data_IF_854051412205
#
_entry.id   IF_854051412205
#
_cell.length_a   1.000
_cell.length_b   1.000
_cell.length_c   1.000
_cell.angle_alpha   90.00
_cell.angle_beta   90.00
_cell.angle_gamma   90.00
#
_symmetry.space_group_name_H-M   'P 1'
#
loop_
_entity.id
_entity.type
_entity.pdbx_description
1 polymer ?
#
# COMPACT_ATOMS: atom_id res chain seq x y z
N UNK A 1 19.57 -14.95 -6.85
CA UNK A 1 18.91 -14.13 -5.86
C UNK A 1 19.39 -12.61 -6.38
N UNK A 2 18.98 -11.76 -6.84
CA UNK A 2 18.82 -10.34 -6.88
C UNK A 2 18.78 -9.44 -5.69
N UNK A 3 20.42 -9.95 -5.65
CA UNK A 3 20.79 -8.12 -4.41
C UNK A 3 20.89 -6.82 -5.43
N UNK A 4 19.48 -6.46 -5.59
CA UNK A 4 19.70 -4.83 -6.20
C UNK A 4 19.66 -3.91 -5.45
N UNK A 5 20.86 -3.70 -4.90
CA UNK A 5 20.63 -2.41 -4.47
C UNK A 5 20.16 -1.28 -5.42
N UNK A 6 18.80 -1.00 -5.03
CA UNK A 6 17.87 -0.07 -5.57
C UNK A 6 18.50 1.48 -6.01
N UNK A 7 18.83 1.75 -7.19
CA UNK A 7 19.29 3.54 -6.98
C UNK A 7 18.62 4.36 -6.43
N UNK A 8 19.10 5.12 -5.74
CA UNK A 8 18.54 6.61 -5.02
C UNK A 8 17.39 7.12 -6.27
N UNK A 9 15.69 7.44 -5.56
CA UNK A 9 14.98 8.33 -6.07
C UNK A 9 15.10 9.30 -6.81
N UNK A 10 15.15 9.66 -8.08
CA UNK A 10 15.69 10.91 -8.70
C UNK A 10 14.39 11.86 -8.00
N UNK A 11 14.80 13.14 -7.66
CA UNK A 11 14.10 14.31 -6.72
C UNK A 11 13.00 14.42 -7.65
N UNK A 12 12.31 14.11 -9.09
CA UNK A 12 11.14 14.86 -9.70
C UNK A 12 10.17 13.84 -9.51
N UNK A 13 10.89 12.14 -9.65
CA UNK A 13 9.84 11.10 -8.93
C UNK A 13 9.30 11.27 -7.91
N UNK A 14 10.60 11.41 -6.74
CA UNK A 14 10.51 11.41 -5.69
C UNK A 14 8.77 12.37 -4.76
N UNK A 15 9.18 13.56 -5.68
CA UNK A 15 8.26 14.46 -5.49
C UNK A 15 6.62 14.14 -6.06
N UNK A 16 7.01 13.50 -7.00
CA UNK A 16 5.26 12.44 -7.63
C UNK A 16 4.88 11.82 -7.12
N UNK A 17 5.75 10.98 -6.66
CA UNK A 17 4.78 9.72 -5.37
C UNK A 17 4.84 10.39 -4.08
N UNK A 18 5.56 11.37 -3.53
CA UNK A 18 4.81 12.32 -2.05
C UNK A 18 3.90 13.19 -2.37
N UNK A 19 3.35 13.43 -3.71
CA UNK A 19 2.35 14.19 -3.84
C UNK A 19 1.22 12.79 -3.82
N UNK A 20 1.27 11.74 -4.90
CA UNK A 20 0.70 10.22 -4.76
C UNK A 20 0.15 9.98 -3.51
N UNK A 21 1.19 10.04 -2.42
CA UNK A 21 1.05 9.60 -1.24
C UNK A 21 0.14 10.53 -0.21
N UNK A 22 -0.06 12.20 -0.50
CA UNK A 22 -0.53 12.75 -0.09
C UNK A 22 -1.78 12.84 -0.11
N UNK A 23 -2.11 12.64 -1.64
CA UNK A 23 -3.29 12.58 -2.19
C UNK A 23 -4.51 11.54 -1.20
N UNK A 24 -4.04 10.19 -1.72
CA UNK A 24 -4.19 8.84 -0.58
C UNK A 24 -4.49 9.25 1.08
N UNK A 25 -3.25 9.30 1.06
CA UNK A 25 -3.62 9.99 2.83
C UNK A 25 -4.95 10.89 2.51
N UNK A 26 -5.11 11.85 2.29
CA UNK A 26 -6.29 12.80 2.09
C UNK A 26 -7.66 12.52 1.73
N UNK A 27 -7.54 11.39 1.43
CA UNK A 27 -9.07 10.54 0.71
C UNK A 27 -9.27 10.04 2.25
N UNK A 28 -7.84 8.79 2.44
CA UNK A 28 -8.22 7.67 3.79
C UNK A 28 -8.88 8.62 4.79
N UNK A 29 -8.06 9.93 5.30
CA UNK A 29 -8.33 10.37 6.12
C UNK A 29 -9.73 10.65 6.01
N UNK A 30 -10.41 11.28 5.37
CA UNK A 30 -12.11 11.78 5.02
C UNK A 30 -12.64 10.73 5.41
N UNK A 31 -12.33 9.19 4.64
CA UNK A 31 -12.67 8.22 5.00
C UNK A 31 -13.15 7.64 6.53
N UNK A 32 -11.87 7.86 6.80
CA UNK A 32 -11.59 7.36 8.46
C UNK A 32 -12.49 8.35 9.42
N UNK A 33 -13.05 9.51 8.82
CA UNK A 33 -13.79 10.21 9.48
C UNK A 33 -15.29 10.13 9.09
N UNK A 34 -15.54 9.38 7.92
CA UNK A 34 -16.95 9.53 7.54
C UNK A 34 -17.42 8.00 7.77
N UNK A 35 -16.39 7.12 7.96
CA UNK A 35 -16.79 5.54 8.98
C UNK A 35 -16.57 5.56 10.26
N UNK A 36 -16.07 6.91 10.85
CA UNK A 36 -15.65 6.52 12.24
C UNK A 36 -15.83 5.21 13.16
N UNK A 37 -17.46 5.26 12.89
CA UNK A 37 -18.08 4.21 13.93
C UNK A 37 -17.39 2.88 13.76
N UNK A 38 -17.17 2.80 12.49
CA UNK A 38 -16.43 0.91 11.75
C UNK A 38 -15.40 0.80 12.28
N UNK A 39 -14.33 2.02 11.84
CA UNK A 39 -13.27 1.71 11.32
C UNK A 39 -12.44 2.12 13.00
N UNK A 40 -11.60 0.80 13.42
CA UNK A 40 -10.69 0.53 13.97
C UNK A 40 -9.30 0.77 13.90
N UNK A 41 -9.13 0.93 12.78
CA UNK A 41 -7.87 0.51 12.56
C UNK A 41 -6.78 1.96 12.95
N UNK A 42 -5.47 1.53 13.70
CA UNK A 42 -4.95 2.52 14.41
C UNK A 42 -3.63 1.89 14.14
N UNK A 43 -2.58 2.63 14.46
CA UNK A 43 -0.91 2.03 14.54
C UNK A 43 -1.32 1.07 15.75
N UNK A 44 -1.28 -0.25 15.62
CA UNK A 44 -1.28 -1.44 16.69
C UNK A 44 -2.06 -2.16 16.74
N UNK A 45 -2.90 -2.15 15.36
CA UNK A 45 -3.38 -3.10 14.85
C UNK A 45 -2.31 -3.97 13.71
N UNK A 46 -2.63 -5.17 13.75
CA UNK A 46 -1.76 -5.90 13.07
C UNK A 46 -2.37 -6.95 11.99
N UNK A 47 -3.49 -6.96 12.17
CA UNK A 47 -4.53 -8.34 11.50
C UNK A 47 -4.00 -8.21 9.82
N UNK A 48 -3.93 -7.10 9.37
CA UNK A 48 -3.50 -7.10 8.02
C UNK A 48 -2.06 -7.44 7.57
N UNK A 49 -1.48 -7.28 8.54
CA UNK A 49 -0.16 -6.95 8.18
C UNK A 49 0.96 -8.48 8.24
N UNK A 50 0.52 -9.16 7.30
CA UNK A 50 1.30 -9.95 6.27
C UNK A 50 2.11 -9.68 5.04
N UNK A 51 2.98 -10.65 4.80
CA UNK A 51 3.70 -10.45 3.51
C UNK A 51 3.02 -9.83 2.25
N UNK A 52 3.36 -8.60 1.85
CA UNK A 52 3.42 -8.05 0.47
C UNK A 52 4.15 -7.65 0.07
N UNK A 53 4.12 -7.63 -1.58
CA UNK A 53 4.58 -7.00 -2.58
C UNK A 53 4.78 -5.77 -2.86
N UNK A 54 5.29 -4.95 -3.22
CA UNK A 54 5.82 -3.60 -3.92
C UNK A 54 6.42 -3.76 -5.20
N UNK A 55 6.33 -2.57 -5.63
CA UNK A 55 6.74 -1.65 -6.67
C UNK A 55 8.60 -1.06 -6.42
N UNK A 56 9.32 -1.51 -7.27
CA UNK A 56 10.96 -1.14 -7.78
C UNK A 56 10.92 0.70 -6.96
N UNK A 57 10.05 1.22 -7.14
CA UNK A 57 9.73 2.39 -6.89
C UNK A 57 9.72 2.88 -4.97
N UNK A 58 8.65 1.96 -4.74
CA UNK A 58 8.41 1.85 -3.32
C UNK A 58 9.66 0.98 -2.49
N UNK A 59 10.02 -0.16 -2.97
CA UNK A 59 11.33 -0.53 -2.53
C UNK A 59 12.72 0.57 -2.45
N UNK A 60 12.72 1.62 -3.23
CA UNK A 60 14.13 2.41 -3.36
C UNK A 60 13.85 3.49 -2.34
N UNK A 61 12.42 4.34 -2.54
CA UNK A 61 11.71 4.83 -1.52
C UNK A 61 12.06 4.48 0.25
N UNK A 62 12.02 3.43 0.57
CA UNK A 62 12.46 2.57 1.82
C UNK A 62 13.21 2.59 2.13
N UNK A 63 14.43 1.73 1.37
CA UNK A 63 15.73 2.24 1.35
C UNK A 63 16.30 3.17 1.68
N UNK A 64 15.73 4.25 1.05
CA UNK A 64 16.45 5.34 0.80
C UNK A 64 16.06 6.28 2.06
N UNK A 65 14.67 5.78 3.27
CA UNK A 65 14.22 6.96 4.38
C UNK A 65 14.68 5.94 5.27
N UNK A 66 14.80 4.55 5.29
CA UNK A 66 15.11 3.86 6.51
C UNK A 66 15.72 2.93 7.01
N UNK A 67 16.15 1.97 7.56
CA UNK A 67 17.27 1.21 7.77
C UNK A 67 16.81 -0.17 7.25
N UNK A 68 15.57 -0.45 6.46
CA UNK A 68 14.48 -1.48 6.12
C UNK A 68 15.71 -2.43 5.00
N UNK A 69 15.67 -4.02 6.04
CA UNK A 69 15.49 -4.96 5.57
C UNK A 69 14.78 -5.66 5.17
N UNK A 70 14.26 -5.32 3.42
CA UNK A 70 13.20 -5.83 2.95
C UNK A 70 13.44 -7.74 2.29
N UNK A 71 14.04 -7.66 2.37
CA UNK A 71 14.79 -9.40 1.86
C UNK A 71 14.33 -10.38 2.84
N UNK A 72 13.78 -10.44 4.52
CA UNK A 72 13.73 -11.39 5.32
C UNK A 72 12.24 -11.29 5.61
N UNK A 73 11.24 -12.83 5.07
CA UNK A 73 10.11 -12.84 5.66
C UNK A 73 10.22 -12.97 6.92
N UNK A 74 8.88 -12.55 7.36
CA UNK A 74 8.88 -12.48 8.84
C UNK A 74 8.39 -13.93 9.83
N UNK A 75 8.15 -13.94 10.61
CA UNK A 75 7.48 -15.16 11.21
C UNK A 75 6.84 -16.00 10.91
N UNK A 76 6.22 -16.70 10.67
CA UNK A 76 4.89 -17.11 10.30
C UNK A 76 4.05 -16.59 9.39
N UNK A 77 4.68 -16.03 8.18
CA UNK A 77 3.89 -15.25 7.02
C UNK A 77 3.19 -13.59 7.46
N UNK A 78 3.71 -13.27 8.57
CA UNK A 78 3.82 -11.62 8.84
C UNK A 78 4.71 -10.83 8.19
N UNK A 79 4.42 -9.54 7.87
CA UNK A 79 5.63 -8.65 7.38
C UNK A 79 6.67 -8.33 8.40
N UNK A 80 7.52 -8.50 7.82
CA UNK A 80 9.16 -8.91 8.40
C UNK A 80 9.10 -7.31 9.14
N UNK A 81 8.50 -5.94 8.88
CA UNK A 81 8.40 -4.95 9.48
C UNK A 81 7.44 -4.98 10.27
N UNK A 82 6.59 -5.97 11.25
CA UNK A 82 5.78 -6.13 12.01
C UNK A 82 6.54 -6.31 13.27
N UNK A 83 7.06 -5.34 14.34
CA UNK A 83 7.56 -5.57 15.67
C UNK A 83 6.53 -5.00 16.78
N UNK A 84 6.24 -6.36 17.54
CA UNK A 84 5.64 -5.89 18.93
C UNK A 84 3.94 -5.15 18.49
N UNK A 85 3.56 -5.92 17.29
CA UNK A 85 2.53 -5.60 16.73
C UNK A 85 2.26 -3.83 16.38
N UNK A 86 3.79 -3.31 15.79
CA UNK A 86 3.47 -2.22 15.36
C UNK A 86 4.42 -1.85 14.32
N UNK A 87 3.97 -0.91 13.03
CA UNK A 87 5.04 -1.57 11.75
C UNK A 87 6.15 -0.66 12.04
N UNK A 88 7.45 -1.14 11.66
CA UNK A 88 8.44 -0.14 12.25
C UNK A 88 8.18 1.13 11.04
N UNK A 89 8.00 1.12 9.92
CA UNK A 89 7.62 1.63 8.77
C UNK A 89 6.95 2.53 8.98
N UNK A 90 5.37 2.75 9.58
CA UNK A 90 4.04 3.19 9.90
C UNK A 90 3.76 4.75 8.87
N UNK A 91 4.71 5.40 9.24
CA UNK A 91 5.07 6.70 8.44
C UNK A 91 4.96 6.71 7.28
N UNK A 92 6.13 5.57 6.58
CA UNK A 92 6.46 5.49 5.22
C UNK A 92 6.11 4.25 4.75
N UNK A 93 4.93 3.72 4.90
CA UNK A 93 4.08 2.85 4.26
C UNK A 93 3.90 2.71 2.92
N UNK A 94 3.82 1.86 2.09
CA UNK A 94 3.28 1.26 0.62
C UNK A 94 2.44 1.71 0.31
N UNK A 95 2.12 2.10 -0.94
CA UNK A 95 0.38 2.39 -0.54
C UNK A 95 -0.64 1.20 -0.88
N UNK A 96 -0.10 0.03 -1.32
CA UNK A 96 -1.01 -1.06 -0.35
C UNK A 96 -0.95 -1.33 0.92
N UNK A 97 0.30 -1.22 1.83
CA UNK A 97 -0.25 -0.79 3.11
C UNK A 97 -1.10 0.09 3.71
N UNK A 98 -1.06 1.20 3.03
CA UNK A 98 -2.15 2.25 3.91
C UNK A 98 -3.63 1.88 3.25
N UNK A 99 -3.78 1.40 2.45
CA UNK A 99 -5.30 1.04 1.97
C UNK A 99 -5.79 -0.05 3.17
N UNK A 100 -4.71 -1.13 3.65
CA UNK A 100 -5.29 -1.95 4.38
C UNK A 100 -6.46 -1.38 5.41
N UNK A 101 -7.32 -1.84 5.66
CA UNK A 101 -8.39 -1.90 6.86
C UNK A 101 -10.09 -0.89 6.38
N UNK A 102 -9.24 -0.32 5.22
CA UNK A 102 -10.70 0.11 4.50
C UNK A 102 -11.28 -0.94 3.25
N UNK A 103 -12.85 -0.48 3.00
CA UNK A 103 -13.26 -1.11 2.25
C UNK A 103 -12.96 -0.84 1.23
N UNK A 104 -12.19 -1.80 0.25
CA UNK A 104 -11.78 -0.88 -1.21
C UNK A 104 -13.28 -1.52 -2.08
N UNK A 105 -13.28 -0.61 -3.37
CA UNK A 105 -14.23 -1.02 -4.31
C UNK A 105 -13.09 -1.50 -5.82
N UNK A 106 -13.62 -2.50 -6.13
CA UNK A 106 -13.26 -3.05 -7.48
C UNK A 106 -14.28 -3.53 -8.53
N UNK A 107 -14.28 -2.60 -9.47
CA UNK A 107 -14.91 -3.84 -10.44
C UNK A 107 -14.43 -5.50 -11.01
N UNK A 108 -15.30 -5.86 -10.61
CA UNK A 108 -15.41 -7.48 -11.03
C UNK A 108 -16.02 -6.82 -13.07
N UNK A 109 -15.06 -7.51 -14.10
CA UNK A 109 -15.13 -7.49 -15.29
C UNK A 109 -16.27 -8.27 -16.05
N UNK A 110 -16.05 -10.01 -15.28
CA UNK A 110 -17.06 -10.71 -15.69
C UNK A 110 -18.49 -10.39 -15.28
N UNK A 111 -18.72 -10.60 -14.38
CA UNK A 111 -19.97 -9.70 -13.53
C UNK A 111 -20.87 -8.45 -13.95
N UNK A 112 -20.21 -7.29 -14.51
CA UNK A 112 -20.34 -6.11 -14.23
C UNK A 112 -20.57 -5.61 -13.40
N UNK A 113 -20.26 -5.59 -12.03
CA UNK A 113 -20.68 -5.10 -10.50
C UNK A 113 -19.30 -4.90 -10.10
N UNK A 114 -19.46 -4.14 -9.00
CA UNK A 114 -18.45 -3.39 -7.56
C UNK A 114 -18.44 -4.69 -6.72
N UNK A 115 -17.19 -5.38 -6.92
CA UNK A 115 -16.83 -6.32 -5.45
C UNK A 115 -15.95 -5.60 -4.59
N UNK A 116 -16.20 -5.88 -3.21
CA UNK A 116 -16.02 -4.63 -2.27
C UNK A 116 -14.57 -5.85 -1.36
N UNK A 117 -13.38 -5.64 -1.07
CA UNK A 117 -12.57 -6.30 0.21
C UNK A 117 -12.54 -5.39 1.07
N UNK A 118 -13.36 -5.45 2.56
CA UNK A 118 -13.31 -5.21 3.61
C UNK A 118 -12.93 -5.49 4.95
N UNK A 119 -11.97 -4.90 5.81
CA UNK A 119 -11.79 -5.67 6.69
C UNK A 119 -13.07 -6.31 8.01
N UNK A 120 -12.88 -7.08 7.83
CA UNK A 120 -14.00 -8.37 9.22
C UNK A 120 -13.93 -7.43 10.73
N UNK A 121 -12.49 -6.99 10.91
CA UNK A 121 -12.61 -6.13 12.22
C UNK A 121 -13.05 -5.30 12.32
N UNK A 122 -13.41 -4.40 11.06
CA UNK A 122 -14.32 -2.97 11.02
C UNK A 122 -15.90 -3.02 10.75
N UNK A 123 -15.90 -4.12 9.46
CA UNK A 123 -17.25 -4.28 9.38
C UNK A 123 -17.50 -5.79 9.50
N UNK A 124 -18.84 -5.89 9.79
CA UNK A 124 -19.50 -7.48 9.84
C UNK A 124 -19.51 -8.13 8.62
N UNK A 125 -19.61 -9.52 8.49
CA UNK A 125 -19.94 -9.50 6.68
C UNK A 125 -21.36 -9.43 6.07
N UNK A 126 -22.23 -8.46 6.88
CA UNK A 126 -23.71 -8.55 6.39
C UNK A 126 -23.96 -6.72 6.17
N UNK A 127 -22.32 -6.01 6.59
CA UNK A 127 -22.34 -4.47 5.75
C UNK A 127 -22.56 -4.38 4.43
N UNK A 128 -23.51 -3.28 4.38
CA UNK A 128 -23.43 -2.86 3.03
C UNK A 128 -23.07 -1.67 2.74
N UNK A 129 -22.60 -1.84 1.79
CA UNK A 129 -21.42 -0.50 1.69
C UNK A 129 -22.00 0.29 -0.06
N UNK A 130 -21.96 1.58 0.59
CA UNK A 130 -22.43 2.79 -0.52
C UNK A 130 -21.26 2.96 -1.89
N UNK A 131 -21.48 3.80 -2.24
CA UNK A 131 -19.93 3.80 -3.47
C UNK A 131 -19.39 4.87 -2.60
N UNK A 132 -20.08 5.75 -2.04
CA UNK A 132 -19.10 6.69 -1.27
C UNK A 132 -17.88 6.07 -0.06
N UNK A 133 -18.56 4.66 0.40
CA UNK A 133 -17.89 4.32 1.89
C UNK A 133 -16.71 3.76 0.57
N UNK A 134 -16.20 3.56 -0.57
CA UNK A 134 -15.39 2.29 -1.47
C UNK A 134 -14.17 3.50 -1.74
N UNK A 135 -13.42 2.81 -1.38
CA UNK A 135 -11.81 3.66 -1.82
C UNK A 135 -11.92 2.24 -3.26
N UNK A 136 -11.80 3.20 -4.34
CA UNK A 136 -11.64 2.79 -5.83
C UNK A 136 -9.98 3.34 -6.25
N UNK A 137 -9.43 2.18 -5.96
CA UNK A 137 -7.69 2.44 -6.65
C UNK A 137 -7.04 2.58 -7.85
N UNK A 138 -8.19 2.80 -8.69
CA UNK A 138 -7.53 2.55 -10.16
C UNK A 138 -6.39 3.61 -10.62
N UNK A 139 -7.05 5.10 -10.35
CA UNK A 139 -6.44 6.10 -10.56
C UNK A 139 -5.26 6.35 -9.58
N UNK A 140 -5.00 5.76 -8.29
CA UNK A 140 -3.58 5.73 -7.67
C UNK A 140 -2.76 4.47 -8.20
N UNK A 141 -3.27 3.72 -8.24
CA UNK A 141 -2.52 2.73 -9.01
C UNK A 141 -1.94 2.78 -10.47
N UNK A 142 -2.66 3.32 -11.00
CA UNK A 142 -2.26 4.00 -12.31
C UNK A 142 -1.23 5.19 -12.26
N UNK A 143 -1.63 6.21 -11.15
CA UNK A 143 0.13 7.35 -11.14
C UNK A 143 1.06 6.72 -10.67
N UNK A 144 0.96 5.43 -9.33
CA UNK A 144 1.94 4.25 -8.62
C UNK A 144 2.91 3.63 -10.22
N UNK A 145 1.82 3.77 -11.30
CA UNK A 145 2.26 2.61 -12.10
C UNK A 145 3.57 3.54 -12.95
N UNK A 146 2.63 4.71 -13.60
CA UNK A 146 3.27 5.59 -14.13
C UNK A 146 4.72 6.38 -13.63
N UNK A 147 5.08 5.94 -12.04
CA UNK A 147 6.07 6.64 -11.71
C UNK A 147 6.76 5.55 -11.74
N UNK A 148 6.63 4.42 -11.55
CA UNK A 148 7.38 3.03 -11.59
C UNK A 148 7.94 2.86 -12.63
N UNK A 149 7.16 2.89 -13.42
CA UNK A 149 7.78 2.65 -15.24
C UNK A 149 8.80 4.08 -15.40
N UNK A 150 8.54 5.41 -15.28
CA UNK A 150 9.06 5.96 -15.34
C UNK A 150 10.70 6.11 -14.59
N UNK A 151 10.61 5.20 -13.30
CA UNK A 151 11.51 5.24 -12.37
C UNK A 151 12.75 4.21 -12.88
N UNK A 152 12.17 2.83 -13.26
CA UNK A 152 12.45 1.80 -13.78
C UNK A 152 13.44 1.83 -15.03
N UNK A 153 12.60 2.63 -15.71
CA UNK A 153 13.12 2.74 -17.16
C UNK A 153 14.79 3.72 -17.25
N UNK A 154 14.84 4.88 -15.85
CA UNK A 154 16.02 5.36 -15.73
C UNK A 154 16.81 4.34 -16.08
N UNK A 155 16.15 3.40 -15.09
CA UNK A 155 17.81 2.76 -14.65
C UNK A 155 17.84 1.06 -15.17
N UNK A 156 17.10 1.21 -15.68
CA UNK A 156 17.23 -0.55 -16.67
C UNK A 156 16.67 -1.82 -15.85
N UNK A 157 15.56 -1.24 -14.97
CA UNK A 157 15.01 -2.01 -13.68
C UNK A 157 13.68 -2.63 -14.77
N UNK A 158 13.47 -3.82 -14.68
CA UNK A 158 12.02 -4.22 -15.33
C UNK A 158 10.83 -3.75 -14.45
N UNK A 159 9.74 -3.12 -14.67
CA UNK A 159 8.69 -2.54 -14.24
C UNK A 159 7.78 -3.80 -13.65
N UNK A 160 7.75 -4.80 -14.10
CA UNK A 160 7.34 -5.71 -13.47
C UNK A 160 7.40 -6.55 -12.54
N UNK A 161 8.64 -6.03 -11.33
CA UNK A 161 8.94 -6.57 -10.98
C UNK A 161 8.20 -6.71 -9.33
N UNK A 162 8.21 -7.94 -8.30
CA UNK A 162 7.27 -7.56 -7.48
C UNK A 162 8.36 -7.64 -6.52
N UNK A 163 8.82 -6.16 -5.14
CA UNK A 163 9.82 -6.51 -4.76
C UNK A 163 9.30 -6.97 -3.10
N UNK A 164 9.57 -8.22 -2.54
CA UNK A 164 8.16 -8.78 -1.35
C UNK A 164 8.79 -7.48 0.06
N UNK A 165 8.01 -6.70 0.37
CA UNK A 165 7.70 -6.40 2.09
C UNK A 165 8.42 -7.31 2.94
N UNK A 166 9.54 -7.69 2.75
CA UNK A 166 9.66 -9.10 4.17
C UNK A 166 9.74 -10.26 3.16
#
# INVERSE_FOLDING_TARGET
MLTTILPPVPKTISQGYELLVSDLDSVITAMHQHLQDFIGCAPGCSSCCRQFSILPLEAAFLADSVDVSLQSPGSGGLCSQLIDNRCSIYPQRPLICRTQGLPIGYIDEDREQIEVSACRLNFPEDHQFDHRDLLLLDSFNSRLAALNSTYCQAFEIADEIRIPLG
#
